data_IF_737262675213
#
_entry.id   IF_737262675213
#
_cell.length_a   1.000
_cell.length_b   1.000
_cell.length_c   1.000
_cell.angle_alpha   90.00
_cell.angle_beta   90.00
_cell.angle_gamma   90.00
#
_symmetry.space_group_name_H-M   'P 1'
#
loop_
_entity.id
_entity.type
_entity.pdbx_description
1 polymer ?
#
# COMPACT_ATOMS: atom_id res chain seq x y z
N UNK A 1 -14.84 7.53 -10.21
CA UNK A 1 -14.09 7.90 -8.40
C UNK A 1 -14.45 6.63 -7.96
N UNK A 2 -13.25 6.77 -7.63
CA UNK A 2 -12.55 5.20 -6.41
C UNK A 2 -13.72 5.48 -5.34
N UNK A 3 -14.24 3.64 -5.75
CA UNK A 3 -15.01 3.59 -4.50
C UNK A 3 -13.70 2.22 -3.92
N UNK A 4 -13.70 2.22 -2.19
CA UNK A 4 -13.50 1.15 -1.34
C UNK A 4 -14.54 0.66 -0.96
N UNK A 5 -14.97 -0.32 -0.62
CA UNK A 5 -16.06 -1.47 0.46
C UNK A 5 -15.07 -2.49 1.31
N UNK A 6 -15.81 -2.73 1.92
CA UNK A 6 -15.48 -4.00 3.19
C UNK A 6 -17.09 -4.51 2.96
N UNK A 7 -16.63 -5.99 3.09
CA UNK A 7 -18.05 -6.86 3.10
C UNK A 7 -18.01 -7.68 4.12
N UNK A 8 -19.10 -7.77 4.66
CA UNK A 8 -19.07 -9.35 6.10
C UNK A 8 -19.88 -10.12 5.61
N UNK A 9 -19.74 -11.58 5.43
CA UNK A 9 -20.51 -12.90 5.11
C UNK A 9 -20.30 -13.40 6.54
N UNK A 10 -20.04 -14.81 6.04
CA UNK A 10 -19.18 -16.01 6.66
C UNK A 10 -17.86 -15.06 7.14
N UNK A 11 -17.34 -14.86 6.19
CA UNK A 11 -15.66 -14.25 5.52
C UNK A 11 -15.61 -12.53 5.58
N UNK A 12 -15.10 -12.10 5.69
CA UNK A 12 -14.60 -10.77 5.42
C UNK A 12 -14.02 -10.48 4.26
N UNK A 13 -14.38 -9.40 3.37
CA UNK A 13 -14.03 -8.77 2.28
C UNK A 13 -13.38 -7.42 2.29
N UNK A 14 -12.28 -6.96 1.48
CA UNK A 14 -11.65 -5.60 0.91
C UNK A 14 -11.98 -6.00 0.01
N UNK A 15 -12.30 -4.58 -0.67
CA UNK A 15 -11.82 -4.53 -2.27
C UNK A 15 -12.25 -2.98 -2.40
N UNK A 16 -11.78 -2.75 -3.48
CA UNK A 16 -12.29 -1.40 -4.37
C UNK A 16 -12.35 -1.02 -5.81
N UNK A 17 -12.73 -0.40 -6.60
CA UNK A 17 -12.93 0.22 -7.96
C UNK A 17 -11.50 1.23 -8.29
N UNK A 18 -10.79 1.01 -9.06
CA UNK A 18 -9.62 1.93 -9.25
C UNK A 18 -10.06 2.88 -10.45
N UNK A 19 -10.98 3.49 -10.50
CA UNK A 19 -11.12 4.57 -11.74
C UNK A 19 -10.65 5.68 -12.17
N UNK A 20 -9.78 5.54 -12.97
CA UNK A 20 -8.70 6.39 -13.71
C UNK A 20 -9.46 6.38 -15.33
N UNK A 21 -8.44 7.13 -15.86
CA UNK A 21 -8.62 7.76 -17.52
C UNK A 21 -7.67 6.29 -18.13
N UNK A 22 -6.60 5.98 -17.43
CA UNK A 22 -5.75 5.29 -18.33
C UNK A 22 -5.00 4.01 -17.13
N UNK A 23 -4.33 3.26 -17.63
CA UNK A 23 -3.65 2.09 -17.05
C UNK A 23 -1.96 2.61 -16.70
N UNK A 24 -2.10 2.50 -15.67
CA UNK A 24 0.12 2.35 -15.38
C UNK A 24 0.41 0.89 -15.87
N UNK A 25 0.05 -0.39 -16.48
CA UNK A 25 0.82 -1.83 -17.00
C UNK A 25 0.12 -2.18 -15.14
N UNK A 26 -0.84 -2.55 -14.98
CA UNK A 26 -1.42 -2.35 -13.40
C UNK A 26 -0.85 -3.98 -13.36
N UNK A 27 -0.61 -4.86 -12.39
CA UNK A 27 0.10 -5.95 -11.88
C UNK A 27 -0.45 -6.24 -10.60
N UNK A 28 -1.16 -7.69 -10.63
CA UNK A 28 -0.94 -8.41 -9.29
C UNK A 28 0.22 -8.52 -8.94
N UNK A 29 0.92 -8.16 -7.86
CA UNK A 29 2.07 -7.88 -7.17
C UNK A 29 1.92 -8.99 -5.67
N UNK A 30 2.72 -10.17 -5.25
CA UNK A 30 2.60 -11.01 -4.55
C UNK A 30 4.12 -10.28 -3.92
N UNK A 31 4.42 -9.81 -2.73
CA UNK A 31 5.68 -9.39 -2.12
C UNK A 31 5.96 -10.28 -0.68
N UNK A 32 6.91 -11.18 -1.08
CA UNK A 32 7.29 -12.05 -0.06
C UNK A 32 7.74 -11.48 1.54
N UNK A 33 8.03 -12.19 2.28
CA UNK A 33 8.13 -11.73 3.53
C UNK A 33 9.66 -11.28 3.68
N UNK A 34 10.88 -11.85 3.03
CA UNK A 34 11.68 -11.45 2.80
C UNK A 34 12.36 -10.36 1.77
N UNK A 35 11.43 -9.89 0.99
CA UNK A 35 11.78 -8.74 -0.02
C UNK A 35 12.09 -7.50 1.11
N UNK A 36 13.15 -6.98 0.71
CA UNK A 36 13.82 -5.59 1.59
C UNK A 36 12.92 -4.52 1.22
N UNK A 37 12.20 -4.11 2.00
CA UNK A 37 11.55 -2.43 1.82
C UNK A 37 12.68 -1.46 2.35
N UNK A 38 13.11 -0.66 1.48
CA UNK A 38 14.06 0.51 2.02
C UNK A 38 13.46 1.49 1.75
N UNK A 39 12.72 2.09 3.34
CA UNK A 39 12.17 3.14 3.34
C UNK A 39 13.15 4.58 3.54
N UNK A 40 12.25 5.62 2.98
CA UNK A 40 13.52 6.74 2.73
C UNK A 40 13.97 7.51 3.95
N UNK A 41 13.01 7.08 5.21
CA UNK A 41 13.49 8.30 6.47
C UNK A 41 13.30 7.02 8.24
N UNK A 42 12.69 5.98 7.93
CA UNK A 42 12.51 5.12 8.61
C UNK A 42 13.71 3.43 9.17
N UNK A 43 14.55 3.05 8.11
CA UNK A 43 14.90 2.33 7.84
C UNK A 43 14.50 1.33 6.87
N UNK A 44 15.22 0.69 7.01
CA UNK A 44 15.35 -0.73 6.13
C UNK A 44 14.01 -2.05 6.73
N UNK A 45 13.10 -2.33 6.22
CA UNK A 45 12.42 -3.47 6.36
C UNK A 45 12.31 -5.15 5.63
N UNK A 46 13.83 -5.34 6.18
CA UNK A 46 14.19 -6.92 5.66
C UNK A 46 13.36 -8.39 5.93
N UNK A 47 12.50 -8.41 6.68
CA UNK A 47 11.77 -9.27 7.09
C UNK A 47 10.06 -8.67 8.15
N UNK A 48 8.94 -9.26 6.79
CA UNK A 48 7.64 -8.45 7.28
C UNK A 48 6.80 -9.62 7.03
N UNK A 49 5.58 -9.51 7.01
CA UNK A 49 4.36 -10.01 6.66
C UNK A 49 4.18 -10.22 4.80
N UNK A 50 3.61 -11.68 4.56
CA UNK A 50 3.59 -11.19 2.84
C UNK A 50 2.43 -10.73 2.35
N UNK A 51 2.36 -9.29 1.39
CA UNK A 51 1.42 -9.10 1.09
C UNK A 51 1.20 -9.51 -0.27
N UNK A 52 -0.53 -9.10 -0.50
CA UNK A 52 -0.72 -9.22 -2.09
C UNK A 52 -1.57 -8.12 -2.70
N UNK A 53 -1.61 -7.28 -3.57
CA UNK A 53 -2.13 -6.55 -4.17
C UNK A 53 -2.06 -6.50 -5.84
N UNK A 54 -2.50 -5.29 -6.07
CA UNK A 54 -2.89 -4.39 -7.33
C UNK A 54 -2.05 -3.43 -7.01
N UNK A 55 -0.06 -3.51 -7.76
CA UNK A 55 0.35 -2.47 -8.13
C UNK A 55 1.15 -2.00 -9.63
N UNK A 56 1.45 -1.00 -9.19
CA UNK A 56 2.67 -0.70 -10.92
C UNK A 56 3.83 -1.38 -9.85
N UNK A 57 4.76 -2.11 -10.95
CA UNK A 57 6.33 -2.42 -10.17
C UNK A 57 7.20 -1.21 -11.35
N UNK A 58 8.12 -0.46 -10.19
CA UNK A 58 9.02 0.37 -10.86
C UNK A 58 9.86 0.49 -10.65
N UNK A 59 11.38 -0.12 -11.04
CA UNK A 59 12.66 -0.23 -10.16
C UNK A 59 12.24 -1.37 -9.10
N UNK A 60 11.88 -2.15 -9.59
CA UNK A 60 11.46 -3.67 -8.30
C UNK A 60 11.24 -3.56 -7.23
N UNK A 61 10.52 -1.84 -6.98
CA UNK A 61 9.87 -1.84 -6.22
C UNK A 61 7.72 -1.51 -6.24
N UNK A 62 7.28 -2.62 -5.59
CA UNK A 62 5.58 -2.80 -5.65
C UNK A 62 4.98 -1.11 -5.44
N UNK A 63 4.70 -0.45 -6.20
CA UNK A 63 3.41 0.98 -5.74
C UNK A 63 2.53 0.08 -6.22
N UNK A 64 2.41 -0.15 -4.68
CA UNK A 64 0.52 -0.59 -4.15
C UNK A 64 -0.79 0.35 -4.48
N UNK A 65 -1.77 0.26 -5.10
CA UNK A 65 -2.84 1.06 -5.15
C UNK A 65 -3.80 0.38 -3.85
N UNK A 66 -3.81 -0.88 -3.76
CA UNK A 66 -4.46 -1.43 -2.43
C UNK A 66 -3.73 -2.79 -2.62
N UNK A 67 -3.50 -3.56 -1.50
CA UNK A 67 -3.02 -4.72 -1.22
C UNK A 67 -3.98 -5.21 0.22
N UNK A 68 -3.21 -6.48 0.54
CA UNK A 68 -3.61 -7.33 2.16
C UNK A 68 -2.79 -8.15 2.38
N UNK A 69 -1.99 -8.64 3.64
CA UNK A 69 -1.05 -9.26 4.40
C UNK A 69 -1.76 -10.61 4.22
N UNK A 70 -0.51 -11.08 4.73
CA UNK A 70 -0.93 -12.98 5.09
C UNK A 70 -1.75 -12.90 6.41
N UNK A 71 -1.95 -11.88 7.36
CA UNK A 71 -3.06 -11.66 8.87
C UNK A 71 -4.57 -11.30 8.12
N UNK A 72 -4.54 -10.88 6.97
CA UNK A 72 -6.11 -10.11 6.76
C UNK A 72 -6.14 -8.62 7.13
N UNK A 73 -5.08 -8.06 6.94
CA UNK A 73 -5.11 -6.68 7.01
C UNK A 73 -5.15 -6.28 5.66
N UNK A 74 -6.01 -5.21 5.40
CA UNK A 74 -6.11 -4.27 4.26
C UNK A 74 -6.02 -3.36 4.02
N UNK A 75 -5.64 -2.69 2.95
CA UNK A 75 -5.41 -1.45 2.89
C UNK A 75 -5.51 -0.84 1.33
N UNK A 76 -6.60 0.43 0.76
CA UNK A 76 -6.01 1.12 -0.40
C UNK A 76 -6.14 2.21 -0.13
N UNK A 77 -5.39 3.02 -1.20
CA UNK A 77 -4.74 4.50 -1.21
C UNK A 77 -5.78 5.59 -2.14
N UNK A 78 -6.97 5.98 -2.46
CA UNK A 78 -8.26 6.37 -3.39
C UNK A 78 -7.55 7.86 -3.62
N UNK A 79 -8.11 8.55 -4.81
CA UNK A 79 -7.52 10.04 -4.91
C UNK A 79 -8.32 10.84 -4.52
N UNK A 80 -7.33 11.73 -3.75
CA UNK A 80 -8.26 12.82 -3.03
C UNK A 80 -8.06 14.02 -3.21
N UNK A 81 -7.77 14.05 -4.50
CA UNK A 81 -7.68 15.32 -5.76
C UNK A 81 -7.91 16.57 -4.49
N UNK A 82 -6.49 17.39 -4.59
CA UNK A 82 -6.75 19.10 -3.90
C UNK A 82 -6.89 19.15 -2.42
N UNK A 83 -7.25 18.05 -1.74
CA UNK A 83 -7.47 17.85 -0.21
C UNK A 83 -5.89 16.87 0.61
N UNK A 84 -5.33 16.01 -0.51
CA UNK A 84 -4.14 15.30 0.29
C UNK A 84 -3.73 16.81 0.71
N UNK A 85 -2.69 16.91 1.85
CA UNK A 85 -1.29 17.54 2.63
C UNK A 85 -0.68 16.50 3.09
N UNK A 86 0.72 16.81 2.11
CA UNK A 86 1.84 15.85 2.58
C UNK A 86 2.81 17.02 3.41
N UNK A 87 3.53 16.49 4.63
CA UNK A 87 3.89 17.43 5.41
C UNK A 87 5.40 17.06 4.72
N UNK A 88 6.63 18.15 4.62
CA UNK A 88 7.97 18.19 5.23
C UNK A 88 8.23 17.38 6.12
N UNK A 89 9.45 16.95 6.25
CA UNK A 89 10.59 16.08 7.16
C UNK A 89 10.18 16.58 8.50
N UNK A 90 9.56 16.34 9.09
CA UNK A 90 9.59 16.78 10.93
C UNK A 90 10.64 15.50 11.89
N UNK A 91 11.29 16.32 13.27
CA UNK A 91 11.57 15.71 13.87
C UNK A 91 10.17 14.79 15.18
N UNK A 92 10.78 14.02 15.64
CA UNK A 92 9.94 13.38 16.60
C UNK A 92 8.76 12.35 16.31
N UNK A 93 8.84 12.67 14.72
CA UNK A 93 7.68 11.15 14.12
C UNK A 93 8.47 10.83 13.09
N UNK A 94 7.49 9.55 12.39
CA UNK A 94 7.94 8.51 11.73
C UNK A 94 7.33 9.11 10.40
N UNK A 95 8.64 9.56 9.91
CA UNK A 95 8.29 10.39 8.42
C UNK A 95 8.31 9.67 6.99
N UNK A 96 7.03 8.73 6.88
CA UNK A 96 7.06 8.06 6.20
C UNK A 96 6.35 8.68 4.55
N UNK A 97 6.62 8.53 2.89
CA UNK A 97 6.55 8.76 1.85
C UNK A 97 5.20 7.77 1.44
N UNK A 98 4.83 8.84 1.07
CA UNK A 98 2.82 8.16 0.55
C UNK A 98 2.71 6.84 -0.04
N UNK A 99 3.74 6.92 -0.96
CA UNK A 99 3.98 5.73 -1.87
C UNK A 99 4.58 4.14 -1.17
N UNK A 100 5.34 4.43 0.07
CA UNK A 100 5.54 3.46 1.23
C UNK A 100 4.68 3.42 1.79
N UNK A 101 3.63 3.82 2.47
CA UNK A 101 2.66 3.76 3.36
C UNK A 101 2.01 2.56 3.54
N UNK A 102 1.42 2.04 2.62
CA UNK A 102 0.89 0.81 1.98
C UNK A 102 1.84 -0.23 2.35
N UNK A 103 2.84 -0.39 2.14
CA UNK A 103 4.12 -1.36 2.50
C UNK A 103 4.66 -0.85 3.78
N UNK A 104 4.31 -0.17 4.41
CA UNK A 104 4.85 0.25 5.88
C UNK A 104 3.64 -0.14 7.31
N UNK A 105 2.36 0.10 6.83
CA UNK A 105 1.79 -0.39 7.67
C UNK A 105 1.13 -2.14 7.28
N UNK A 106 1.19 -2.44 6.64
CA UNK A 106 0.76 -4.16 5.77
C UNK A 106 2.27 -4.83 5.91
N UNK A 107 3.54 -4.05 6.19
CA UNK A 107 4.21 -5.51 6.57
C UNK A 107 4.20 -5.91 7.99
N UNK A 108 3.76 -4.54 9.31
CA UNK A 108 3.92 -4.99 10.68
C UNK A 108 2.75 -4.97 11.29
N UNK A 109 1.63 -4.42 10.86
CA UNK A 109 0.40 -4.70 11.35
C UNK A 109 -0.32 -6.08 11.36
#
# INVERSE_FOLDING_TARGET
MCTAATYKTKDFYFGRTLDYEFSYGDQIVITPRNYAFNFRHVGDMKNHYAIIGMAHVAEDYPLYYDAMNEKGVAMAGLNFVGNAVYAAIKPDVENIAQFEFIPWILSQC
#
